data_IF_668734105387
#
_entry.id   IF_668734105387
#
_cell.length_a   1.000
_cell.length_b   1.000
_cell.length_c   1.000
_cell.angle_alpha   90.00
_cell.angle_beta   90.00
_cell.angle_gamma   90.00
#
_symmetry.space_group_name_H-M   'P 1'
#
loop_
_entity.id
_entity.type
_entity.pdbx_description
1 polymer ?
#
# COMPACT_ATOMS: atom_id res chain seq x y z
N UNK A 1 31.72 -25.12 10.98
CA UNK A 1 30.75 -24.08 10.67
C UNK A 1 31.63 -22.91 9.65
N UNK A 2 30.71 -22.51 8.79
CA UNK A 2 31.62 -22.12 7.80
C UNK A 2 31.62 -20.75 8.29
N UNK A 3 32.98 -20.08 8.07
CA UNK A 3 33.16 -18.55 8.67
C UNK A 3 32.53 -17.86 7.38
N UNK A 4 31.91 -16.93 8.43
CA UNK A 4 31.45 -15.39 7.94
C UNK A 4 32.37 -15.07 7.19
N UNK A 5 32.48 -14.21 5.72
CA UNK A 5 32.79 -13.50 5.05
C UNK A 5 32.93 -11.96 4.94
N UNK A 6 33.46 -11.07 6.29
CA UNK A 6 33.39 -10.21 6.90
C UNK A 6 33.95 -8.93 5.88
N UNK A 7 34.69 -9.37 5.07
CA UNK A 7 35.25 -8.91 3.97
C UNK A 7 34.59 -8.25 2.79
N UNK A 8 34.01 -9.16 2.41
CA UNK A 8 33.22 -9.58 1.39
C UNK A 8 31.67 -7.88 1.75
N UNK A 9 31.09 -8.44 2.85
CA UNK A 9 30.74 -7.28 3.72
C UNK A 9 30.52 -6.01 3.84
N UNK A 10 32.12 -5.63 3.57
CA UNK A 10 32.40 -4.15 3.95
C UNK A 10 32.25 -3.65 3.27
N UNK A 11 32.79 -4.06 1.57
CA UNK A 11 32.31 -3.12 0.23
C UNK A 11 31.34 -2.70 0.28
N UNK A 12 30.25 -2.08 0.98
CA UNK A 12 29.29 -1.50 0.08
C UNK A 12 28.06 -2.56 -0.18
N UNK A 13 28.07 -4.32 0.37
CA UNK A 13 27.30 -5.17 -0.31
C UNK A 13 26.28 -4.59 0.74
N UNK A 14 24.98 -5.32 0.11
CA UNK A 14 23.61 -5.13 0.58
C UNK A 14 23.31 -6.77 1.29
N UNK A 15 23.26 -6.80 2.61
CA UNK A 15 23.05 -7.77 3.87
C UNK A 15 21.32 -8.22 3.15
N UNK A 16 21.27 -9.15 2.31
CA UNK A 16 20.14 -9.72 1.84
C UNK A 16 19.39 -10.91 3.04
N UNK A 17 18.55 -9.98 3.54
CA UNK A 17 17.87 -10.72 4.84
C UNK A 17 16.41 -11.10 4.97
N UNK A 18 15.71 -12.25 4.12
CA UNK A 18 14.75 -12.32 4.21
C UNK A 18 13.82 -12.20 5.24
N UNK A 19 13.06 -11.29 5.02
CA UNK A 19 12.33 -10.83 5.98
C UNK A 19 10.60 -11.56 6.03
N UNK A 20 10.78 -11.84 6.93
CA UNK A 20 9.40 -13.28 7.12
C UNK A 20 8.28 -12.04 7.50
N UNK A 21 7.31 -11.74 6.89
CA UNK A 21 6.06 -11.00 7.13
C UNK A 21 5.20 -12.02 8.36
N UNK A 22 4.95 -13.47 7.73
CA UNK A 22 4.12 -13.52 7.99
C UNK A 22 4.21 -14.16 9.31
N UNK A 23 5.38 -14.04 9.95
CA UNK A 23 6.08 -14.47 11.86
C UNK A 23 6.38 -12.90 12.07
N UNK A 24 6.87 -12.04 11.58
CA UNK A 24 7.10 -11.16 11.82
C UNK A 24 5.76 -9.95 12.38
N UNK A 25 4.57 -9.99 11.52
CA UNK A 25 3.16 -8.94 11.86
C UNK A 25 2.89 -10.20 12.61
N UNK A 26 1.91 -9.22 13.75
CA UNK A 26 1.00 -9.99 14.41
C UNK A 26 -0.46 -10.70 14.06
N UNK A 27 -0.81 -11.83 14.22
CA UNK A 27 -1.98 -12.26 13.40
C UNK A 27 -3.20 -11.59 13.33
N UNK A 28 -3.42 -10.51 14.75
CA UNK A 28 -4.39 -9.72 14.52
C UNK A 28 -4.38 -8.32 14.43
N UNK A 29 -3.26 -8.03 13.68
CA UNK A 29 -2.70 -7.04 12.87
C UNK A 29 -3.78 -6.28 11.80
N UNK A 30 -4.10 -4.99 11.90
CA UNK A 30 -4.65 -4.55 11.10
C UNK A 30 -4.71 -4.52 9.71
N UNK A 31 -3.27 -4.42 9.13
CA UNK A 31 -3.19 -4.63 7.68
C UNK A 31 -3.12 -6.20 7.21
N UNK A 32 -3.45 -7.24 8.39
CA UNK A 32 -3.42 -8.09 7.55
C UNK A 32 -5.32 -8.51 7.53
N UNK A 33 -6.24 -7.73 8.23
CA UNK A 33 -7.55 -7.96 8.09
C UNK A 33 -7.74 -6.81 6.57
N UNK A 34 -7.07 -5.66 6.60
CA UNK A 34 -7.02 -5.17 5.34
C UNK A 34 -6.38 -5.67 4.33
N UNK A 35 -5.39 -6.80 4.25
CA UNK A 35 -5.14 -7.37 3.03
C UNK A 35 -6.34 -7.94 2.94
N UNK A 36 -7.05 -9.18 3.72
CA UNK A 36 -7.87 -9.96 3.53
C UNK A 36 -8.90 -9.28 2.66
N UNK A 37 -9.70 -8.33 3.47
CA UNK A 37 -10.77 -7.61 2.63
C UNK A 37 -10.31 -7.11 1.41
N UNK A 38 -9.39 -6.93 1.08
CA UNK A 38 -9.14 -6.24 -0.03
C UNK A 38 -8.57 -7.13 -1.07
N UNK A 39 -7.84 -8.31 -0.63
CA UNK A 39 -7.94 -9.19 -1.94
C UNK A 39 -9.52 -9.79 -2.34
N UNK A 40 -10.29 -9.92 -1.47
CA UNK A 40 -11.89 -10.52 -1.96
C UNK A 40 -12.83 -9.58 -3.00
N UNK A 41 -12.12 -7.95 -2.96
CA UNK A 41 -12.87 -7.38 -3.96
C UNK A 41 -12.47 -7.46 -5.28
N UNK A 42 -13.41 -7.28 -6.44
CA UNK A 42 -13.23 -7.22 -7.92
C UNK A 42 -12.28 -6.01 -8.35
N UNK A 43 -11.11 -5.84 -9.05
CA UNK A 43 -10.25 -4.95 -9.21
C UNK A 43 -10.63 -4.20 -11.10
N UNK A 44 -11.08 -5.77 -11.99
CA UNK A 44 -11.36 -5.78 -13.03
C UNK A 44 -11.32 -4.57 -13.98
N UNK A 45 -12.10 -4.13 -13.03
CA UNK A 45 -12.49 -2.87 -13.99
C UNK A 45 -11.23 -1.60 -13.82
N UNK A 46 -10.46 -1.65 -12.25
CA UNK A 46 -9.62 -0.66 -12.08
C UNK A 46 -8.13 -1.09 -13.02
N UNK A 47 -8.22 -2.39 -13.41
CA UNK A 47 -7.04 -2.63 -14.09
C UNK A 47 -7.43 -2.32 -15.61
N UNK A 48 -8.86 -2.41 -16.19
CA UNK A 48 -9.22 -1.67 -17.50
C UNK A 48 -8.94 -0.60 -17.54
N UNK A 49 -8.84 0.45 -16.28
CA UNK A 49 -9.09 1.90 -17.00
C UNK A 49 -7.94 2.01 -16.17
N UNK A 50 -6.52 1.71 -15.65
CA UNK A 50 -5.80 1.82 -15.66
C UNK A 50 -4.50 1.22 -17.07
N UNK A 51 -4.68 0.12 -17.94
CA UNK A 51 -4.36 -0.21 -18.59
C UNK A 51 -3.95 1.01 -19.74
N UNK A 52 -5.41 1.64 -20.11
CA UNK A 52 -5.56 2.54 -21.18
C UNK A 52 -4.28 3.87 -20.78
N UNK A 53 -3.91 3.98 -19.82
CA UNK A 53 -2.61 5.25 -19.18
C UNK A 53 -1.47 4.38 -19.66
N UNK A 54 -1.36 3.56 -20.37
CA UNK A 54 0.26 2.71 -20.77
C UNK A 54 0.73 1.80 -19.97
N UNK A 55 2.05 2.07 -20.02
CA UNK A 55 3.35 1.42 -18.99
C UNK A 55 2.83 1.65 -17.83
N UNK A 56 2.71 0.01 -16.91
CA UNK A 56 2.24 -0.15 -15.51
C UNK A 56 3.41 -0.57 -14.71
N UNK A 57 3.99 0.11 -14.17
CA UNK A 57 5.19 -0.48 -12.71
C UNK A 57 4.92 -1.31 -11.95
N UNK A 58 3.50 -0.97 -11.46
CA UNK A 58 3.03 -1.31 -10.33
C UNK A 58 1.71 -1.91 -10.22
N UNK A 59 1.43 -2.81 -9.65
CA UNK A 59 -0.03 -3.16 -9.81
C UNK A 59 -0.86 -2.19 -9.45
N UNK A 60 -2.02 -1.80 -10.03
CA UNK A 60 -3.23 -0.67 -9.33
C UNK A 60 -3.60 -0.97 -7.99
N UNK A 61 -3.55 -2.48 -7.49
CA UNK A 61 -4.27 -3.34 -6.51
C UNK A 61 -3.24 -2.60 -5.05
N UNK A 62 -1.98 -3.17 -5.66
CA UNK A 62 -1.06 -3.23 -4.61
C UNK A 62 -1.15 -1.54 -4.20
N UNK A 63 -0.84 -0.47 -5.28
CA UNK A 63 -0.65 1.01 -4.82
C UNK A 63 -2.17 1.42 -3.91
N UNK A 64 -2.57 0.55 -4.04
CA UNK A 64 -4.23 1.03 -3.39
C UNK A 64 -4.08 0.75 -2.31
N UNK A 65 -3.76 -0.48 -1.91
CA UNK A 65 -3.20 -1.13 -0.58
C UNK A 65 -2.19 -0.04 0.25
N UNK A 66 -1.62 0.39 -0.33
CA UNK A 66 -0.67 1.31 0.04
C UNK A 66 -1.54 2.58 0.62
N UNK A 67 -1.98 3.38 -0.44
CA UNK A 67 -2.49 4.24 0.08
C UNK A 67 -4.05 4.52 1.03
N UNK A 68 -4.67 3.25 0.72
CA UNK A 68 -5.52 2.99 1.66
C UNK A 68 -4.99 2.87 3.16
N UNK A 69 -4.18 1.95 3.27
CA UNK A 69 -3.54 1.32 4.74
C UNK A 69 -2.51 3.08 5.27
N UNK A 70 -1.79 3.66 4.51
CA UNK A 70 -1.18 5.01 4.66
C UNK A 70 -2.55 5.96 5.44
N UNK A 71 -3.59 6.09 4.61
CA UNK A 71 -4.68 6.58 5.02
C UNK A 71 -4.96 6.50 6.52
N UNK A 72 -5.41 4.49 6.50
CA UNK A 72 -5.22 4.46 8.40
C UNK A 72 -4.31 4.48 9.45
N UNK A 73 -3.16 5.01 8.86
CA UNK A 73 -2.25 5.07 9.74
C UNK A 73 -1.82 6.67 9.35
N UNK A 74 -2.32 7.54 8.73
CA UNK A 74 -2.63 8.79 8.90
C UNK A 74 -1.36 9.08 8.27
N UNK A 75 -0.53 8.76 7.13
CA UNK A 75 0.53 8.63 6.40
C UNK A 75 0.27 9.30 5.33
N UNK A 76 -0.85 10.60 5.08
CA UNK A 76 -1.01 10.49 3.37
C UNK A 76 0.06 11.48 2.06
N UNK A 77 1.03 11.87 3.15
CA UNK A 77 1.80 12.00 1.69
C UNK A 77 2.14 11.17 0.92
N UNK A 78 2.57 11.73 -0.02
CA UNK A 78 3.44 10.80 -1.14
C UNK A 78 4.90 10.31 -0.73
N UNK A 79 5.62 11.12 -0.08
CA UNK A 79 6.65 11.20 0.51
C UNK A 79 6.76 10.22 1.54
N UNK A 80 5.81 10.53 2.68
CA UNK A 80 5.91 9.67 3.61
C UNK A 80 5.27 7.97 3.55
N UNK A 81 4.61 7.99 2.30
CA UNK A 81 3.90 6.53 2.08
C UNK A 81 5.32 5.97 1.09
N UNK A 82 6.55 6.82 0.75
CA UNK A 82 7.27 5.97 -0.19
C UNK A 82 8.46 5.74 0.97
N UNK A 83 8.24 6.39 2.48
CA UNK A 83 9.25 5.64 3.35
C UNK A 83 8.50 5.19 3.85
N UNK A 84 7.59 4.69 3.94
CA UNK A 84 6.88 3.80 4.96
C UNK A 84 7.24 1.82 4.22
N UNK A 85 7.05 2.41 2.58
CA UNK A 85 7.24 1.31 1.86
C UNK A 85 8.78 0.54 1.93
N UNK A 86 9.57 1.43 2.61
CA UNK A 86 11.20 1.23 2.48
C UNK A 86 10.95 0.54 3.79
N UNK A 87 10.88 1.38 4.94
CA UNK A 87 11.14 0.93 6.53
C UNK A 87 10.09 0.58 7.17
N UNK A 88 8.41 0.29 6.99
CA UNK A 88 7.95 -0.58 8.07
C UNK A 88 7.28 -1.45 7.30
N UNK A 89 6.88 -2.33 8.65
CA UNK A 89 7.04 -3.58 8.01
C UNK A 89 5.40 -4.01 7.52
N UNK A 90 4.66 -3.21 7.91
CA UNK A 90 3.31 -3.43 7.75
C UNK A 90 3.53 -3.19 6.28
N UNK A 91 3.85 -1.88 5.48
CA UNK A 91 3.81 -1.70 4.21
C UNK A 91 4.60 -2.58 3.48
N UNK A 92 5.55 -3.11 3.84
CA UNK A 92 5.90 -4.09 3.14
C UNK A 92 5.55 -5.55 2.49
N UNK A 93 4.83 -5.68 3.40
CA UNK A 93 4.07 -6.74 3.87
C UNK A 93 3.32 -6.86 3.06
N UNK A 94 2.29 -5.59 2.92
CA UNK A 94 1.47 -5.03 1.27
C UNK A 94 2.00 -5.28 0.19
N UNK A 95 3.68 -4.74 -0.40
CA UNK A 95 4.29 -4.75 -1.70
C UNK A 95 4.29 -5.59 -2.33
N UNK A 96 4.02 -6.95 -1.03
CA UNK A 96 3.80 -8.62 -2.10
C UNK A 96 5.77 -8.77 -2.78
N UNK A 97 6.29 -8.56 -2.24
CA UNK A 97 8.32 -8.92 -2.58
C UNK A 97 8.35 -7.72 -3.71
N UNK A 98 7.52 -6.88 -3.82
CA UNK A 98 7.57 -6.00 -5.00
C UNK A 98 8.49 -4.27 -4.29
N UNK A 99 9.44 -3.50 -5.04
CA UNK A 99 10.47 -2.48 -4.37
C UNK A 99 9.16 -1.72 -4.05
N UNK A 100 9.62 -0.64 -3.04
CA UNK A 100 8.90 0.54 -2.95
C UNK A 100 8.66 1.37 -3.55
N UNK A 101 7.59 1.97 -4.06
CA UNK A 101 7.78 2.93 -5.01
C UNK A 101 8.06 3.80 -4.33
N UNK A 102 8.50 4.93 -5.49
CA UNK A 102 8.76 6.88 -5.42
C UNK A 102 7.27 7.15 -5.29
N UNK A 103 7.40 8.77 -4.56
CA UNK A 103 6.45 9.35 -4.47
C UNK A 103 6.07 9.79 -5.57
N UNK A 104 6.57 9.72 -6.65
CA UNK A 104 5.97 10.62 -7.48
C UNK A 104 5.26 8.87 -8.27
N UNK A 105 5.37 8.30 -8.25
CA UNK A 105 4.89 6.88 -8.72
C UNK A 105 3.15 6.80 -7.91
N UNK A 106 3.31 6.80 -6.73
CA UNK A 106 2.30 7.19 -5.79
C UNK A 106 1.39 8.29 -5.84
N UNK A 107 2.00 9.35 -6.32
CA UNK A 107 1.40 10.81 -6.65
C UNK A 107 0.19 10.74 -7.58
N UNK A 108 1.33 9.83 -8.79
CA UNK A 108 0.09 9.70 -9.98
C UNK A 108 -1.22 9.21 -9.91
N UNK A 109 0.00 7.45 -9.29
CA UNK A 109 -1.52 6.76 -8.73
C UNK A 109 -2.84 7.85 -8.09
N UNK A 110 -2.20 8.10 -6.92
CA UNK A 110 -3.36 8.65 -6.16
C UNK A 110 -4.45 9.81 -7.21
N UNK A 111 -3.62 10.65 -7.93
CA UNK A 111 -4.14 12.00 -9.13
C UNK A 111 -5.08 10.74 -9.80
N UNK A 112 -4.63 9.55 -10.32
CA UNK A 112 -5.35 8.71 -11.61
C UNK A 112 -6.96 8.06 -10.87
N UNK A 113 -6.46 7.77 -9.28
CA UNK A 113 -7.53 7.16 -9.01
C UNK A 113 -9.16 8.04 -8.72
N UNK A 114 -8.63 9.11 -8.36
CA UNK A 114 -9.21 10.29 -7.87
C UNK A 114 -10.29 10.77 -9.05
N UNK A 115 -9.30 11.10 -9.97
CA UNK A 115 -9.80 11.63 -11.08
C UNK A 115 -10.84 10.82 -12.27
N UNK A 116 -10.72 9.24 -11.79
CA UNK A 116 -11.51 8.15 -13.11
C UNK A 116 -12.71 7.76 -11.86
N UNK A 117 -13.64 7.43 -12.73
CA UNK A 117 -14.61 6.90 -11.46
C UNK A 117 -14.96 5.46 -11.51
N UNK A 118 -14.37 4.23 -12.51
CA UNK A 118 -13.57 3.16 -11.80
C UNK A 118 -12.54 3.05 -10.61
N UNK A 119 -11.70 4.38 -10.07
CA UNK A 119 -11.22 4.34 -8.91
C UNK A 119 -12.01 4.83 -7.77
N UNK A 120 -12.88 5.98 -8.01
CA UNK A 120 -14.02 6.33 -7.17
C UNK A 120 -14.74 5.01 -6.61
N UNK A 121 -15.36 4.46 -7.16
CA UNK A 121 -16.60 3.45 -6.89
C UNK A 121 -15.76 2.19 -5.92
N UNK A 122 -14.27 2.15 -6.34
CA UNK A 122 -13.53 1.28 -5.70
C UNK A 122 -13.44 1.48 -4.52
N UNK A 123 -12.82 2.55 -4.19
CA UNK A 123 -12.16 3.89 -3.01
C UNK A 123 -13.80 3.70 -1.81
N UNK A 124 -14.98 3.97 -3.02
CA UNK A 124 -16.10 4.24 -1.98
C UNK A 124 -16.17 2.66 -1.41
N UNK A 125 -16.72 1.47 -2.10
CA UNK A 125 -17.07 0.42 -1.38
C UNK A 125 -15.79 -0.05 -0.43
N UNK A 126 -14.38 -0.17 -0.97
CA UNK A 126 -13.60 -0.09 0.00
C UNK A 126 -13.87 0.73 1.35
N UNK A 127 -13.87 1.86 1.29
CA UNK A 127 -14.20 2.72 2.42
C UNK A 127 -15.35 2.01 3.25
N UNK A 128 -16.47 1.86 2.60
CA UNK A 128 -17.60 1.17 3.15
C UNK A 128 -17.42 -0.43 4.35
N UNK A 129 -16.45 -0.90 3.48
CA UNK A 129 -16.39 -2.18 3.94
C UNK A 129 -15.02 -2.43 5.32
N UNK A 130 -14.20 -1.35 4.99
CA UNK A 130 -13.15 -1.11 5.93
C UNK A 130 -14.27 -0.64 7.20
N UNK A 131 -15.18 0.39 6.86
CA UNK A 131 -16.07 0.83 7.93
C UNK A 131 -16.68 -0.51 8.65
N UNK A 132 -17.25 -1.45 8.31
CA UNK A 132 -17.89 -2.49 8.49
C UNK A 132 -17.37 -3.18 9.39
N UNK A 133 -16.48 -3.34 9.05
CA UNK A 133 -14.97 -3.78 9.68
C UNK A 133 -14.32 -3.27 10.99
N UNK A 134 -14.86 -2.42 11.41
CA UNK A 134 -14.04 -1.67 12.22
C UNK A 134 -12.54 -0.79 11.95
N UNK A 135 -12.59 -0.95 10.86
CA UNK A 135 -10.24 -0.63 10.33
C UNK A 135 -10.86 1.04 10.16
N UNK A 136 -11.79 1.49 9.60
CA UNK A 136 -11.74 2.98 9.77
C UNK A 136 -12.72 3.49 10.10
N UNK A 137 -12.94 4.76 10.23
CA UNK A 137 -14.33 5.75 10.74
C UNK A 137 -14.57 6.67 9.71
N UNK A 138 -15.95 6.12 9.32
CA UNK A 138 -16.38 7.13 7.86
C UNK A 138 -16.77 8.88 8.48
N UNK A 139 -16.97 8.84 10.36
CA UNK A 139 -16.70 10.30 10.29
C UNK A 139 -15.46 10.70 10.08
N UNK A 140 -14.35 10.46 10.12
CA UNK A 140 -13.00 10.60 10.12
C UNK A 140 -12.53 11.10 8.85
N UNK A 141 -13.49 9.89 7.79
CA UNK A 141 -13.04 9.92 6.69
C UNK A 141 -13.77 11.18 5.66
N UNK A 142 -15.33 11.45 6.45
CA UNK A 142 -15.62 12.79 5.73
C UNK A 142 -15.09 14.04 6.49
N UNK A 143 -14.28 14.40 7.56
CA UNK A 143 -14.15 15.60 7.83
C UNK A 143 -12.85 15.74 7.23
N UNK A 144 -12.18 14.74 6.93
CA UNK A 144 -10.84 15.12 5.65
C UNK A 144 -11.07 15.09 4.55
N UNK A 145 -12.39 15.03 4.46
CA UNK A 145 -12.85 15.38 3.24
C UNK A 145 -13.22 16.68 2.96
N UNK A 146 -14.11 17.32 3.90
CA UNK A 146 -14.50 18.50 4.25
C UNK A 146 -13.34 19.75 4.40
N UNK A 147 -11.76 19.63 5.22
CA UNK A 147 -11.02 19.93 5.09
C UNK A 147 -10.30 20.15 4.04
N UNK A 148 -10.34 19.88 2.48
CA UNK A 148 -9.78 20.17 1.80
C UNK A 148 -10.62 20.15 0.86
N UNK A 149 -11.85 21.20 0.74
CA UNK A 149 -12.57 21.85 0.09
C UNK A 149 -12.32 23.18 0.27
#
# INVERSE_FOLDING_TARGET
MPQTDYTAMTNGFQLVMPLDCEVNIEKNAPVRLLNAVMERMDYSKLYAAYSRLGRIEYSPKILLKIMVYGYMRKQISSRALEACCRENLHFIYLLEGQRAPNHNTINRFRKNILTQEAGQDILCQLVVLLHERGLLSLEAAFIDGDRKS
#
